data_IF_723838513782
#
_entry.id   IF_723838513782
#
_cell.length_a   1.000
_cell.length_b   1.000
_cell.length_c   1.000
_cell.angle_alpha   90.00
_cell.angle_beta   90.00
_cell.angle_gamma   90.00
#
_symmetry.space_group_name_H-M   'P 1'
#
loop_
_entity.id
_entity.type
_entity.pdbx_description
1 polymer ?
#
# COMPACT_ATOMS: atom_id res chain seq x y z
N UNK A 1 -52.94 22.20 -17.98
CA UNK A 1 -52.06 21.90 -16.70
C UNK A 1 -51.15 22.78 -16.72
N UNK A 2 -50.72 23.60 -15.27
CA UNK A 2 -50.08 24.65 -14.96
C UNK A 2 -48.64 24.32 -14.78
N UNK A 3 -48.09 25.54 -15.52
CA UNK A 3 -46.46 25.38 -15.57
C UNK A 3 -45.67 24.68 -14.63
N UNK A 4 -46.65 25.38 -13.40
CA UNK A 4 -46.18 24.51 -12.16
C UNK A 4 -46.10 23.50 -11.51
N UNK A 5 -46.68 22.68 -12.33
CA UNK A 5 -45.98 21.08 -12.30
C UNK A 5 -44.70 20.93 -12.89
N UNK A 6 -44.60 21.14 -14.04
CA UNK A 6 -43.67 21.09 -15.04
C UNK A 6 -42.41 21.72 -14.06
N UNK A 7 -42.33 22.94 -13.58
CA UNK A 7 -41.21 23.16 -12.94
C UNK A 7 -40.51 22.28 -11.67
N UNK A 8 -41.41 22.08 -11.08
CA UNK A 8 -41.36 21.00 -10.21
C UNK A 8 -40.78 19.31 -10.06
N UNK A 9 -41.61 18.85 -10.93
CA UNK A 9 -40.40 18.12 -11.87
C UNK A 9 -39.56 17.96 -12.34
N UNK A 10 -39.03 19.00 -12.82
CA UNK A 10 -37.49 19.32 -13.41
C UNK A 10 -36.54 19.53 -12.28
N UNK A 11 -37.25 20.39 -11.27
CA UNK A 11 -36.17 20.21 -9.86
C UNK A 11 -35.87 18.84 -9.68
N UNK A 12 -36.88 17.98 -9.81
CA UNK A 12 -36.83 16.55 -8.79
C UNK A 12 -35.86 15.54 -10.24
N UNK A 13 -36.31 15.98 -11.09
CA UNK A 13 -34.68 15.27 -12.21
C UNK A 13 -33.52 16.21 -11.97
N UNK A 14 -33.41 17.23 -11.58
CA UNK A 14 -32.17 17.82 -11.34
C UNK A 14 -31.82 17.54 -10.18
N UNK A 15 -32.10 17.46 -9.11
CA UNK A 15 -31.92 16.85 -7.88
C UNK A 15 -31.37 15.54 -8.20
N UNK A 16 -32.27 14.57 -8.77
CA UNK A 16 -31.66 12.69 -8.84
C UNK A 16 -30.41 12.91 -9.52
N UNK A 17 -30.24 13.62 -11.08
CA UNK A 17 -28.82 13.62 -11.65
C UNK A 17 -27.79 14.24 -10.77
N UNK A 18 -27.92 15.16 -10.26
CA UNK A 18 -26.69 15.26 -9.00
C UNK A 18 -26.12 14.61 -7.95
N UNK A 19 -27.52 14.06 -7.35
CA UNK A 19 -27.38 12.85 -6.42
C UNK A 19 -26.50 11.70 -7.21
N UNK A 20 -27.23 11.50 -8.33
CA UNK A 20 -26.03 10.19 -9.23
C UNK A 20 -24.59 10.61 -9.57
N UNK A 21 -24.34 11.72 -10.06
CA UNK A 21 -23.10 12.64 -10.21
C UNK A 21 -22.22 12.35 -8.81
N UNK A 22 -22.83 12.65 -7.17
CA UNK A 22 -22.36 12.34 -6.42
C UNK A 22 -21.64 10.92 -6.27
N UNK A 23 -22.64 10.25 -6.41
CA UNK A 23 -22.29 8.70 -5.49
C UNK A 23 -21.25 8.34 -6.93
N UNK A 24 -21.35 8.47 -8.08
CA UNK A 24 -19.82 8.60 -8.86
C UNK A 24 -18.86 8.75 -8.69
N UNK A 25 -18.60 9.96 -8.30
CA UNK A 25 -17.40 10.93 -7.45
C UNK A 25 -17.02 10.44 -6.53
N UNK A 26 -18.08 9.97 -5.62
CA UNK A 26 -17.76 8.87 -4.33
C UNK A 26 -16.53 7.89 -4.66
N UNK A 27 -17.56 7.13 -5.65
CA UNK A 27 -17.08 5.80 -5.59
C UNK A 27 -15.78 5.60 -6.31
N UNK A 28 -15.92 6.61 -7.44
CA UNK A 28 -14.40 6.74 -7.98
C UNK A 28 -13.60 7.16 -7.22
N UNK A 29 -13.21 8.30 -6.13
CA UNK A 29 -12.44 8.39 -5.12
C UNK A 29 -11.75 7.59 -4.54
N UNK A 30 -13.21 6.09 -4.12
CA UNK A 30 -12.52 5.07 -3.08
C UNK A 30 -12.21 4.12 -3.95
N UNK A 31 -12.31 4.20 -4.99
CA UNK A 31 -11.57 3.44 -6.02
C UNK A 31 -10.09 3.40 -5.88
N UNK A 32 -9.75 4.90 -6.40
CA UNK A 32 -8.60 5.17 -6.60
C UNK A 32 -7.71 4.72 -5.32
N UNK A 33 -8.67 5.26 -3.53
CA UNK A 33 -7.58 5.04 -2.87
C UNK A 33 -8.01 3.88 -1.89
N UNK A 34 -8.52 2.65 -2.74
CA UNK A 34 -8.13 1.37 -2.44
C UNK A 34 -7.38 1.08 -3.13
N UNK A 35 -7.29 1.17 -4.52
CA UNK A 35 -5.87 1.17 -5.51
C UNK A 35 -4.33 1.17 -4.86
N UNK A 36 -4.18 2.81 -4.57
CA UNK A 36 -3.10 3.39 -3.92
C UNK A 36 -2.73 2.58 -2.80
N UNK A 37 -3.90 2.14 -2.09
CA UNK A 37 -3.42 1.17 -0.37
C UNK A 37 -3.07 -0.12 -0.83
N UNK A 38 -3.68 -0.76 -1.46
CA UNK A 38 -3.50 -2.17 -2.40
C UNK A 38 -1.75 -1.82 -3.02
N UNK A 39 -1.82 -0.93 -3.41
CA UNK A 39 0.01 -0.76 -4.40
C UNK A 39 0.96 -0.63 -3.39
N UNK A 40 0.80 0.37 -2.26
CA UNK A 40 1.62 0.74 -1.40
C UNK A 40 1.65 -0.31 -0.50
N UNK A 41 1.10 -1.03 -0.01
CA UNK A 41 1.04 -2.53 0.86
C UNK A 41 1.47 -3.72 0.15
N UNK A 42 1.44 -3.82 -1.42
CA UNK A 42 2.08 -4.54 -2.04
C UNK A 42 3.64 -4.51 -1.94
N UNK A 43 4.04 -3.11 -2.15
CA UNK A 43 5.55 -2.83 -2.15
C UNK A 43 6.13 -3.37 -0.96
N UNK A 44 5.33 -2.87 0.39
CA UNK A 44 5.75 -2.99 1.47
C UNK A 44 6.31 -4.49 2.08
N UNK A 45 5.19 -5.14 1.69
CA UNK A 45 5.64 -6.75 1.82
C UNK A 45 6.73 -7.19 0.96
N UNK A 46 7.15 -6.37 -0.38
CA UNK A 46 7.77 -7.30 -1.10
C UNK A 46 9.12 -6.51 -0.61
N UNK A 47 9.48 -5.60 -0.09
CA UNK A 47 10.65 -4.95 0.51
C UNK A 47 10.92 -5.82 2.04
N UNK A 48 9.76 -5.93 2.82
CA UNK A 48 10.48 -6.80 4.15
C UNK A 48 10.66 -8.09 3.66
N UNK A 49 9.92 -8.65 2.73
CA UNK A 49 10.38 -10.44 2.63
C UNK A 49 12.11 -10.15 1.58
N UNK A 50 12.06 -9.63 0.51
CA UNK A 50 13.44 -9.63 0.32
C UNK A 50 14.45 -9.03 1.16
N UNK A 51 14.07 -7.80 1.92
CA UNK A 51 15.07 -7.50 2.47
C UNK A 51 15.52 -8.32 4.04
N UNK A 52 14.49 -9.29 4.74
CA UNK A 52 14.77 -10.20 5.82
C UNK A 52 15.09 -11.61 4.90
N UNK A 53 14.87 -11.87 3.31
CA UNK A 53 15.46 -12.78 2.86
C UNK A 53 16.91 -12.74 2.79
N UNK A 54 17.00 -11.30 2.57
CA UNK A 54 18.85 -11.65 2.35
C UNK A 54 19.37 -11.35 3.83
N UNK A 55 18.74 -10.81 4.52
CA UNK A 55 19.29 -10.46 6.20
C UNK A 55 19.67 -12.09 6.69
N UNK A 56 18.57 -13.10 6.50
CA UNK A 56 18.76 -14.76 6.68
C UNK A 56 19.87 -15.72 5.97
N UNK A 57 19.77 -15.02 4.79
CA UNK A 57 21.33 -15.28 4.21
C UNK A 57 22.29 -15.16 3.93
N UNK A 58 22.92 -13.76 4.16
CA UNK A 58 24.00 -13.08 4.99
C UNK A 58 24.36 -13.74 6.20
N UNK A 59 23.16 -14.14 7.23
CA UNK A 59 23.75 -14.49 8.01
C UNK A 59 24.20 -15.61 8.23
N UNK A 60 23.44 -16.77 7.33
CA UNK A 60 24.01 -18.01 6.88
C UNK A 60 25.36 -18.10 6.66
N UNK A 61 25.47 -16.97 5.33
CA UNK A 61 26.95 -16.97 4.82
C UNK A 61 27.96 -17.00 6.39
N UNK A 62 27.61 -15.66 7.14
CA UNK A 62 29.04 -15.34 8.02
C UNK A 62 28.95 -16.54 8.97
N UNK A 63 27.80 -17.02 9.52
CA UNK A 63 28.09 -18.39 10.57
C UNK A 63 29.05 -19.31 9.91
N UNK A 64 28.57 -19.80 8.57
CA UNK A 64 29.36 -20.89 7.97
C UNK A 64 31.06 -21.00 7.56
N UNK A 65 31.05 -19.23 6.83
CA UNK A 65 32.32 -19.18 6.38
C UNK A 65 33.23 -18.25 7.02
N UNK A 66 32.15 -16.81 7.94
CA UNK A 66 33.51 -15.67 8.13
C UNK A 66 33.52 -15.76 9.73
N UNK A 67 32.65 -16.52 10.39
CA UNK A 67 32.86 -16.50 12.08
C UNK A 67 34.21 -17.37 12.48
N UNK A 68 34.76 -16.38 13.84
CA UNK A 68 35.71 -17.71 14.09
C UNK A 68 35.31 -18.12 15.39
N UNK A 69 35.86 -19.19 15.80
CA UNK A 69 35.79 -20.09 16.92
C UNK A 69 35.50 -18.81 18.30
N UNK A 70 33.84 -19.20 18.72
CA UNK A 70 33.00 -18.63 19.86
C UNK A 70 33.11 -17.40 19.49
N UNK A 71 33.24 -16.91 18.49
CA UNK A 71 32.15 -15.38 18.02
C UNK A 71 30.89 -15.49 17.09
N UNK A 72 30.50 -15.21 17.38
CA UNK A 72 28.41 -14.95 17.33
C UNK A 72 28.23 -14.39 16.13
N UNK A 73 27.62 -14.85 15.18
CA UNK A 73 26.61 -13.80 13.93
C UNK A 73 27.32 -11.83 14.08
N UNK A 74 26.66 -12.10 14.49
CA UNK A 74 26.56 -10.46 15.18
C UNK A 74 28.00 -9.64 15.41
N UNK A 75 28.69 -10.80 15.61
CA UNK A 75 29.94 -10.38 16.37
C UNK A 75 30.91 -9.77 14.67
N UNK A 76 30.81 -11.06 14.30
CA UNK A 76 31.55 -11.17 13.01
C UNK A 76 31.13 -9.83 12.21
N UNK A 77 29.89 -9.86 12.01
CA UNK A 77 29.12 -8.64 11.03
C UNK A 77 29.67 -7.18 11.44
N UNK A 78 29.94 -6.94 12.85
CA UNK A 78 30.36 -5.57 13.58
C UNK A 78 32.02 -5.67 12.90
N UNK A 79 32.99 -7.15 12.95
CA UNK A 79 34.38 -7.18 12.86
C UNK A 79 33.84 -6.45 11.13
N UNK A 80 33.49 -7.63 10.57
CA UNK A 80 33.35 -7.32 9.00
C UNK A 80 32.99 -5.89 8.84
N UNK A 81 32.38 -5.07 9.35
CA UNK A 81 31.38 -4.19 9.01
C UNK A 81 32.41 -2.83 8.90
N UNK A 82 33.44 -2.55 9.79
CA UNK A 82 34.78 -2.05 10.58
C UNK A 82 35.73 -1.67 9.60
N UNK A 83 35.90 -2.72 8.15
CA UNK A 83 36.70 -2.58 7.45
C UNK A 83 36.36 -1.64 6.47
#
# INVERSE_FOLDING_TARGET
MTASKIVKMNEKIAEKVTQGYKKIEEGVTEGYKKIENGVTQGYKKIEEGVTGGFEKISDKFVEEFLTKDGETVEQAKQRLGKS
#
